data_IF_281731634148
#
_entry.id   IF_281731634148
#
_cell.length_a   1.000
_cell.length_b   1.000
_cell.length_c   1.000
_cell.angle_alpha   90.00
_cell.angle_beta   90.00
_cell.angle_gamma   90.00
#
_symmetry.space_group_name_H-M   'P 1'
#
loop_
_entity.id
_entity.type
_entity.pdbx_description
1 polymer ?
#
# COMPACT_ATOMS: atom_id res chain seq x y z
N UNK A 1 13.92 -29.11 27.32
CA UNK A 1 14.48 -28.21 26.10
C UNK A 1 13.56 -28.52 24.40
N UNK A 2 13.78 -27.32 23.63
CA UNK A 2 13.10 -27.42 22.73
C UNK A 2 13.28 -28.92 21.68
N UNK A 3 12.14 -29.32 21.22
CA UNK A 3 12.67 -30.35 19.84
C UNK A 3 13.64 -29.75 18.88
N UNK A 4 14.02 -30.53 18.10
CA UNK A 4 14.99 -30.04 17.09
C UNK A 4 13.68 -29.17 16.27
N UNK A 5 12.57 -29.90 15.82
CA UNK A 5 11.73 -29.11 15.07
C UNK A 5 10.88 -27.52 15.59
N UNK A 6 10.82 -27.41 16.83
CA UNK A 6 10.95 -26.18 17.40
C UNK A 6 11.88 -25.43 17.38
N UNK A 7 13.35 -25.99 17.55
CA UNK A 7 14.40 -24.89 17.24
C UNK A 7 14.40 -24.70 15.59
N UNK A 8 14.50 -25.33 14.68
CA UNK A 8 13.71 -24.75 13.16
C UNK A 8 12.76 -23.98 12.92
N UNK A 9 11.46 -24.25 13.53
CA UNK A 9 10.34 -23.56 13.85
C UNK A 9 11.08 -21.95 14.33
N UNK A 10 11.88 -22.08 15.62
CA UNK A 10 12.22 -20.43 16.13
C UNK A 10 13.34 -19.81 14.60
N UNK A 11 14.03 -20.68 14.15
CA UNK A 11 15.04 -20.09 13.29
C UNK A 11 14.92 -19.42 11.94
N UNK A 12 13.50 -20.42 11.98
CA UNK A 12 12.79 -19.82 10.23
C UNK A 12 11.87 -18.53 10.34
N UNK A 13 11.19 -18.98 11.74
CA UNK A 13 10.49 -17.49 12.32
C UNK A 13 11.20 -15.98 12.38
N UNK A 14 12.13 -16.03 12.48
CA UNK A 14 13.33 -15.02 12.98
C UNK A 14 13.66 -14.83 11.63
N UNK A 15 14.16 -15.62 11.07
CA UNK A 15 14.44 -15.49 9.35
C UNK A 15 13.48 -14.72 8.89
N UNK A 16 12.25 -15.09 8.71
CA UNK A 16 11.05 -14.54 8.42
C UNK A 16 10.85 -13.19 8.76
N UNK A 17 10.88 -12.94 9.85
CA UNK A 17 10.72 -11.46 10.74
C UNK A 17 11.76 -10.67 10.65
N UNK A 18 13.31 -11.08 10.05
CA UNK A 18 14.07 -10.38 9.88
C UNK A 18 13.67 -9.88 8.27
N UNK A 19 13.30 -10.31 6.98
CA UNK A 19 13.41 -9.93 6.40
C UNK A 19 12.22 -8.65 5.98
N UNK A 20 11.17 -8.78 7.37
CA UNK A 20 10.35 -7.84 7.51
C UNK A 20 10.84 -6.81 7.82
N UNK A 21 12.37 -6.57 8.37
CA UNK A 21 12.37 -5.72 9.11
C UNK A 21 13.43 -5.09 8.42
N UNK A 22 13.78 -3.63 8.55
CA UNK A 22 15.02 -2.67 7.87
C UNK A 22 14.45 -1.69 7.22
N UNK A 23 15.07 -0.38 6.60
CA UNK A 23 15.46 0.02 5.86
C UNK A 23 14.96 0.03 4.32
N UNK A 24 15.33 -0.95 3.78
CA UNK A 24 14.76 -1.77 2.39
C UNK A 24 13.44 -2.67 2.63
N UNK A 25 12.75 -2.64 3.66
CA UNK A 25 11.59 -3.40 3.85
C UNK A 25 10.49 -2.56 3.24
N UNK A 26 9.54 -3.41 2.79
CA UNK A 26 8.35 -2.99 1.78
C UNK A 26 7.58 -1.87 2.61
N UNK A 27 7.15 -2.08 3.47
CA UNK A 27 6.14 -1.16 4.51
C UNK A 27 7.00 -0.38 4.30
N UNK A 28 8.49 0.22 4.39
CA UNK A 28 9.03 1.30 4.94
C UNK A 28 8.75 2.01 3.67
N UNK A 29 9.26 1.26 2.67
CA UNK A 29 9.42 2.43 0.98
C UNK A 29 8.01 2.76 0.70
N UNK A 30 7.11 1.78 1.14
CA UNK A 30 5.79 2.19 1.22
C UNK A 30 4.93 3.46 1.65
N UNK A 31 5.61 3.70 2.80
CA UNK A 31 5.04 5.04 3.46
C UNK A 31 6.14 6.06 2.99
N UNK A 32 7.18 5.65 2.42
CA UNK A 32 8.41 6.84 1.92
C UNK A 32 7.21 7.65 0.51
N UNK A 33 6.53 6.32 0.05
CA UNK A 33 6.19 7.05 -1.09
C UNK A 33 4.41 7.12 -0.90
N UNK A 34 3.72 6.87 -0.42
CA UNK A 34 2.64 7.35 0.12
C UNK A 34 2.73 8.92 0.61
N UNK A 35 4.15 8.81 1.23
CA UNK A 35 4.29 10.54 1.77
C UNK A 35 4.44 11.42 0.65
N UNK A 36 5.27 10.95 -0.23
CA UNK A 36 5.64 11.64 -1.91
C UNK A 36 3.99 11.76 -2.39
N UNK A 37 4.08 10.50 -2.18
CA UNK A 37 2.11 10.77 -3.39
C UNK A 37 1.30 11.57 -2.19
N UNK A 38 0.81 11.71 -1.63
CA UNK A 38 0.50 13.16 -0.80
C UNK A 38 0.79 14.32 -0.79
N UNK A 39 2.45 14.73 -0.98
CA UNK A 39 2.94 16.05 -1.66
C UNK A 39 2.05 16.54 -3.02
N UNK A 40 2.32 15.31 -3.51
CA UNK A 40 1.57 15.54 -4.94
C UNK A 40 0.06 15.72 -4.73
N UNK A 41 -0.50 15.75 -4.22
CA UNK A 41 -2.12 15.63 -4.18
C UNK A 41 -2.15 16.85 -3.64
N UNK A 42 -1.54 17.39 -2.66
CA UNK A 42 -2.00 18.68 -1.98
C UNK A 42 -1.46 19.89 -3.42
N UNK A 43 -0.81 19.56 -4.24
CA UNK A 43 -0.59 20.50 -5.09
C UNK A 43 -1.33 20.30 -6.23
N UNK A 44 -2.10 19.45 -6.68
CA UNK A 44 -2.99 18.70 -7.58
C UNK A 44 -4.30 18.81 -6.93
N UNK A 45 -5.13 19.26 -6.03
CA UNK A 45 -6.12 19.44 -5.51
C UNK A 45 -7.36 20.29 -6.04
N UNK A 46 -8.19 20.18 -6.35
CA UNK A 46 -8.99 20.02 -7.07
C UNK A 46 -10.88 20.77 -7.01
N UNK A 47 -10.14 21.15 -4.82
CA UNK A 47 -11.29 21.53 -4.24
C UNK A 47 -11.92 23.05 -4.63
N UNK A 48 -10.36 23.77 -5.06
CA UNK A 48 -10.67 25.56 -5.48
C UNK A 48 -10.88 25.60 -6.68
N UNK A 49 -10.87 24.87 -7.08
CA UNK A 49 -12.04 24.59 -9.04
C UNK A 49 -12.95 24.40 -9.19
N UNK A 50 -13.60 25.22 -9.57
CA UNK A 50 -14.95 25.07 -10.54
C UNK A 50 -14.90 24.69 -11.91
N UNK A 51 -15.07 23.53 -11.89
CA UNK A 51 -15.11 23.39 -13.32
C UNK A 51 -16.10 23.73 -13.98
N UNK A 52 -17.36 24.05 -13.57
CA UNK A 52 -18.67 24.34 -14.02
C UNK A 52 -18.44 25.87 -15.07
N UNK A 53 -17.50 26.62 -13.97
CA UNK A 53 -17.87 28.10 -14.02
C UNK A 53 -17.66 28.33 -15.57
N UNK A 54 -18.16 29.39 -16.08
CA UNK A 54 -18.01 29.95 -17.83
C UNK A 54 -17.18 31.03 -17.48
N UNK A 55 -16.76 31.49 -18.56
CA UNK A 55 -16.24 32.93 -18.97
C UNK A 55 -14.62 33.12 -18.71
N UNK A 56 -14.19 34.20 -19.23
CA UNK A 56 -12.82 34.40 -19.51
C UNK A 56 -11.74 33.85 -18.20
N UNK A 57 -11.96 34.62 -17.30
CA UNK A 57 -11.19 34.23 -15.82
C UNK A 57 -11.27 32.78 -15.39
N UNK A 58 -12.52 32.35 -15.64
CA UNK A 58 -12.79 31.22 -14.79
C UNK A 58 -11.77 30.18 -15.85
N UNK A 59 -11.85 30.44 -17.48
CA UNK A 59 -11.25 29.55 -18.43
C UNK A 59 -10.13 29.42 -18.22
N UNK A 60 -9.82 30.54 -17.54
CA UNK A 60 -7.67 30.60 -17.33
C UNK A 60 -7.33 30.05 -16.24
N UNK A 61 -8.48 30.00 -15.22
CA UNK A 61 -7.75 29.38 -14.24
C UNK A 61 -8.18 27.83 -14.28
N UNK A 62 -9.21 27.23 -14.83
CA UNK A 62 -9.30 25.70 -15.53
C UNK A 62 -8.20 25.77 -16.02
N UNK A 63 -7.87 26.13 -17.06
CA UNK A 63 -6.44 26.27 -17.94
C UNK A 63 -5.51 25.46 -16.75
N UNK A 64 -4.88 27.20 -16.33
CA UNK A 64 -3.85 26.68 -15.37
C UNK A 64 -3.92 25.60 -14.42
N UNK A 65 -4.90 25.14 -14.10
CA UNK A 65 -5.05 23.67 -12.88
C UNK A 65 -4.55 22.44 -14.34
N UNK A 66 -5.25 22.65 -14.96
CA UNK A 66 -4.33 21.10 -15.83
C UNK A 66 -3.28 21.44 -16.45
N UNK A 67 -2.31 22.61 -16.77
CA UNK A 67 -0.89 22.49 -17.25
C UNK A 67 -0.65 22.44 -15.57
N UNK A 68 -0.73 22.57 -14.68
CA UNK A 68 -0.21 22.13 -13.40
C UNK A 68 -0.23 20.92 -13.34
N UNK A 69 -0.98 19.91 -13.43
CA UNK A 69 -1.73 18.50 -13.53
C UNK A 69 -0.84 17.99 -14.48
N UNK A 70 -0.35 18.49 -15.45
CA UNK A 70 0.52 18.00 -16.68
C UNK A 70 1.93 18.23 -16.43
N UNK A 71 2.10 19.37 -15.57
CA UNK A 71 4.11 19.42 -14.97
C UNK A 71 4.26 18.16 -14.03
N UNK A 72 2.95 17.66 -13.40
CA UNK A 72 3.67 16.72 -11.95
C UNK A 72 2.51 15.23 -12.40
N UNK A 73 2.20 15.33 -13.68
CA UNK A 73 1.73 13.90 -14.15
C UNK A 73 2.69 12.95 -14.48
N UNK A 74 3.69 12.94 -14.74
CA UNK A 74 5.38 12.00 -15.16
C UNK A 74 5.04 11.20 -13.50
N UNK A 75 5.48 12.10 -12.46
CA UNK A 75 5.80 12.53 -11.11
C UNK A 75 5.11 11.73 -10.44
N UNK A 76 4.04 11.37 -10.84
CA UNK A 76 2.81 10.96 -9.72
C UNK A 76 2.45 9.42 -11.04
N UNK A 77 2.78 9.00 -11.97
CA UNK A 77 2.90 7.66 -12.63
C UNK A 77 4.09 7.02 -11.95
N UNK A 78 4.94 7.97 -11.86
CA UNK A 78 6.03 7.03 -11.56
C UNK A 78 5.91 6.59 -9.70
N UNK A 79 5.49 7.08 -9.23
CA UNK A 79 4.81 7.21 -7.44
C UNK A 79 3.81 5.76 -7.81
N UNK A 80 2.96 6.14 -8.18
CA UNK A 80 1.91 5.21 -8.26
C UNK A 80 2.35 3.87 -8.63
N UNK A 81 3.11 3.79 -9.95
CA UNK A 81 3.69 2.58 -10.52
C UNK A 81 4.89 2.21 -9.30
N UNK A 82 5.63 2.49 -8.69
CA UNK A 82 6.32 2.02 -7.95
C UNK A 82 5.62 1.28 -6.34
N UNK A 83 4.22 2.09 -5.77
CA UNK A 83 3.23 1.66 -5.03
C UNK A 83 2.53 0.43 -5.35
N UNK A 84 2.22 0.33 -7.27
CA UNK A 84 1.85 -0.88 -7.68
C UNK A 84 2.73 -2.04 -6.84
N UNK A 85 4.24 -1.67 -7.68
CA UNK A 85 5.25 -2.94 -7.66
C UNK A 85 5.64 -3.32 -5.79
N UNK A 86 5.10 -2.58 -4.64
CA UNK A 86 5.01 -2.39 -3.65
C UNK A 86 4.13 -3.82 -3.29
N UNK A 87 2.95 -2.87 -3.73
CA UNK A 87 1.48 -4.32 -3.30
C UNK A 87 2.15 -5.75 -3.30
N UNK A 88 2.54 -5.79 -4.95
CA UNK A 88 3.16 -7.13 -5.23
C UNK A 88 4.30 -8.08 -4.04
N UNK A 89 5.08 -7.23 -3.93
CA UNK A 89 5.48 -7.32 -3.26
C UNK A 89 5.40 -7.98 -1.44
N UNK A 90 4.42 -6.97 -1.14
CA UNK A 90 3.88 -6.95 0.30
C UNK A 90 2.55 -8.22 0.17
N UNK A 91 1.87 -8.95 -1.05
CA UNK A 91 0.87 -9.60 -0.92
C UNK A 91 1.81 -10.67 -1.05
N UNK A 92 3.29 -11.05 -1.44
CA UNK A 92 3.60 -12.62 -1.40
C UNK A 92 4.77 -12.28 -0.16
N UNK A 93 4.83 -11.15 0.08
CA UNK A 93 5.49 -11.26 1.83
C UNK A 93 4.20 -11.95 2.55
N UNK A 94 3.32 -11.38 2.56
CA UNK A 94 2.37 -12.04 3.24
C UNK A 94 1.88 -13.48 3.32
N UNK A 95 1.88 -13.82 1.97
CA UNK A 95 1.60 -15.29 1.81
C UNK A 95 2.59 -15.92 2.40
N UNK A 96 4.05 -15.66 2.00
CA UNK A 96 5.04 -16.16 3.05
C UNK A 96 4.69 -16.48 4.48
N UNK A 97 4.71 -15.27 5.40
CA UNK A 97 4.06 -15.00 6.42
C UNK A 97 2.85 -15.93 7.27
N UNK A 98 1.85 -16.08 6.13
CA UNK A 98 0.70 -16.86 6.78
C UNK A 98 1.20 -18.17 6.75
N UNK A 99 2.12 -18.67 5.63
CA UNK A 99 2.30 -19.86 5.67
C UNK A 99 3.86 -20.17 7.23
N UNK A 100 4.80 -19.19 6.78
CA UNK A 100 5.45 -19.84 8.30
C UNK A 100 4.71 -19.53 9.79
N UNK A 101 3.94 -18.95 9.75
CA UNK A 101 3.25 -19.13 11.13
C UNK A 101 2.50 -20.22 11.42
N UNK A 102 1.65 -20.59 10.29
CA UNK A 102 0.83 -22.10 10.30
C UNK A 102 2.37 -22.87 10.36
N UNK A 103 3.24 -23.50 9.68
CA UNK A 103 4.33 -23.92 10.16
C UNK A 103 4.84 -24.06 11.80
N UNK A 104 5.05 -23.16 12.03
CA UNK A 104 5.25 -22.22 13.68
C UNK A 104 4.23 -23.05 14.43
N UNK A 105 2.89 -22.74 14.16
CA UNK A 105 1.90 -23.20 14.92
C UNK A 105 1.73 -24.56 15.38
N UNK A 106 1.88 -25.21 14.00
CA UNK A 106 2.13 -26.88 14.40
C UNK A 106 3.28 -27.62 15.17
N UNK A 107 4.26 -26.79 15.03
CA UNK A 107 5.53 -27.33 16.17
C UNK A 107 5.32 -26.85 17.14
N UNK A 108 5.10 -25.60 17.66
CA UNK A 108 4.48 -24.99 18.64
C UNK A 108 3.64 -25.70 19.80
N UNK A 109 2.37 -26.23 18.57
CA UNK A 109 1.68 -26.88 19.30
C UNK A 109 1.72 -28.47 19.86
N UNK A 110 3.38 -29.12 19.16
CA UNK A 110 4.27 -30.19 19.47
C UNK A 110 4.69 -30.00 20.60
N UNK A 111 5.49 -29.19 20.86
CA UNK A 111 6.15 -28.92 21.89
C UNK A 111 5.49 -28.80 23.24
N UNK A 112 3.92 -28.19 23.30
CA UNK A 112 3.19 -27.60 24.05
C UNK A 112 2.44 -29.14 24.94
N UNK A 113 2.66 -29.78 23.68
CA UNK A 113 1.62 -31.23 24.32
C UNK A 113 2.78 -32.24 25.29
N UNK A 114 4.11 -31.90 24.93
CA UNK A 114 4.81 -32.21 26.07
C UNK A 114 5.41 -31.71 26.93
N UNK A 115 4.22 -30.63 27.38
CA UNK A 115 4.69 -29.63 28.40
C UNK A 115 3.83 -30.30 29.79
N UNK A 116 4.96 -30.29 30.77
CA UNK A 116 4.33 -31.08 32.06
C UNK A 116 4.16 -29.64 33.26
N UNK A 117 3.08 -29.59 33.76
CA UNK A 117 3.16 -28.74 34.76
C UNK A 117 4.43 -28.50 35.81
N UNK A 118 5.50 -29.59 36.05
CA UNK A 118 6.74 -30.03 37.01
C UNK A 118 8.05 -29.61 36.09
N UNK A 119 7.68 -28.74 34.88
CA UNK A 119 9.09 -28.56 33.60
C UNK A 119 9.66 -27.43 34.69
N UNK A 120 11.21 -27.63 34.84
CA UNK A 120 12.17 -27.15 34.85
C UNK A 120 12.25 -25.68 34.32
N UNK A 121 13.01 -24.65 34.89
CA UNK A 121 13.23 -22.94 34.51
C UNK A 121 13.19 -22.81 33.35
N UNK A 122 14.24 -24.13 32.91
CA UNK A 122 15.04 -23.57 31.70
C UNK A 122 13.36 -24.06 30.62
N UNK A 123 13.01 -24.82 31.19
CA UNK A 123 11.57 -25.28 29.55
C UNK A 123 10.99 -24.26 29.43
N UNK A 124 10.83 -23.67 30.78
CA UNK A 124 9.85 -22.64 30.99
C UNK A 124 9.72 -21.54 30.46
N UNK A 125 11.74 -20.98 30.60
CA UNK A 125 11.81 -19.63 29.40
C UNK A 125 11.54 -20.22 28.05
N UNK A 126 12.09 -21.54 27.59
CA UNK A 126 11.91 -21.73 26.20
C UNK A 126 10.61 -21.53 25.76
N UNK A 127 9.33 -22.56 26.44
CA UNK A 127 8.13 -21.68 26.42
C UNK A 127 7.54 -20.20 26.45
N UNK A 128 8.02 -19.41 26.61
CA UNK A 128 8.01 -18.38 26.94
C UNK A 128 8.44 -17.32 25.41
N UNK A 129 9.82 -18.05 25.20
CA UNK A 129 10.51 -17.44 23.64
C UNK A 129 9.09 -17.71 22.87
N UNK A 130 9.07 -18.86 23.03
CA UNK A 130 8.22 -19.96 21.66
C UNK A 130 6.89 -19.11 21.41
N UNK A 131 6.45 -18.41 23.00
CA UNK A 131 4.53 -17.89 22.54
C UNK A 131 4.60 -16.15 22.27
N UNK A 132 6.14 -15.74 22.73
CA UNK A 132 6.30 -14.44 22.22
C UNK A 132 6.37 -14.43 20.92
N UNK A 133 7.43 -15.49 20.50
CA UNK A 133 7.80 -15.24 18.83
C UNK A 133 6.88 -15.50 18.20
N UNK A 134 5.70 -16.29 18.53
CA UNK A 134 4.25 -16.88 17.81
C UNK A 134 3.49 -15.04 17.48
N UNK A 135 3.40 -14.64 19.14
CA UNK A 135 2.77 -13.33 19.36
C UNK A 135 3.13 -12.22 18.13
N UNK A 136 4.64 -12.04 18.29
CA UNK A 136 5.23 -11.23 16.49
C UNK A 136 4.65 -11.62 15.35
N UNK A 137 4.80 -13.25 15.19
CA UNK A 137 4.42 -13.28 13.75
C UNK A 137 2.93 -13.20 13.67
N UNK A 138 2.30 -13.33 14.46
CA UNK A 138 0.98 -13.23 14.26
C UNK A 138 0.50 -11.23 14.21
N UNK A 139 1.62 -10.45 14.90
CA UNK A 139 1.26 -8.94 14.44
C UNK A 139 1.65 -9.02 13.23
N UNK A 140 2.85 -9.60 12.71
CA UNK A 140 3.51 -9.23 11.26
C UNK A 140 2.33 -9.54 10.44
N UNK A 141 1.91 -11.01 10.44
CA UNK A 141 0.75 -11.16 9.47
C UNK A 141 -0.62 -10.18 9.25
N UNK A 142 -0.56 -9.34 10.44
CA UNK A 142 -1.77 -8.53 10.82
C UNK A 142 -1.49 -7.14 10.15
N UNK A 143 -0.04 -6.66 9.96
CA UNK A 143 0.72 -5.77 10.09
C UNK A 143 0.54 -5.59 8.04
N UNK A 144 0.98 -6.70 7.50
CA UNK A 144 1.11 -6.64 6.21
C UNK A 144 -0.16 -7.19 5.66
N UNK A 145 -1.11 -7.35 6.51
CA UNK A 145 -2.47 -7.56 5.76
C UNK A 145 -3.20 -6.07 5.53
N UNK A 146 -3.18 -5.58 6.67
CA UNK A 146 -3.19 -4.20 6.93
C UNK A 146 -2.92 -3.29 5.53
N UNK A 147 -1.15 -3.47 5.35
CA UNK A 147 -0.57 -2.78 4.40
C UNK A 147 -1.06 -3.28 2.80
N UNK A 148 -1.39 -3.93 2.44
CA UNK A 148 -1.77 -4.78 1.13
C UNK A 148 -3.22 -4.25 1.10
N UNK A 149 -3.92 -4.33 2.13
CA UNK A 149 -5.36 -4.10 1.80
C UNK A 149 -5.23 -1.94 1.56
N UNK A 150 -4.58 -1.41 2.63
CA UNK A 150 -4.08 -0.33 1.88
C UNK A 150 -3.43 0.27 0.59
N UNK A 151 -2.99 -0.67 0.00
CA UNK A 151 -1.60 -0.43 -0.78
C UNK A 151 -2.82 -0.86 -2.12
N UNK A 152 -3.96 -1.54 -2.02
CA UNK A 152 -4.82 -2.05 -2.61
C UNK A 152 -5.92 -0.78 -3.14
N UNK A 153 -6.25 -0.25 -1.76
CA UNK A 153 -7.22 0.83 -1.72
C UNK A 153 -6.38 2.18 -2.89
N UNK A 154 -5.01 2.32 -2.29
CA UNK A 154 -4.77 3.50 -2.99
C UNK A 154 -4.48 3.55 -4.51
N UNK A 155 -3.88 2.52 -4.72
CA UNK A 155 -3.58 1.87 -6.32
C UNK A 155 -4.75 2.11 -6.98
N UNK A 156 -5.89 1.00 -6.48
CA UNK A 156 -6.87 1.01 -7.42
C UNK A 156 -8.04 2.34 -7.28
N UNK A 157 -7.58 3.22 -6.39
CA UNK A 157 -9.00 4.72 -6.52
C UNK A 157 -7.64 5.38 -7.22
N UNK A 158 -6.47 5.82 -6.86
CA UNK A 158 -5.37 6.39 -7.88
C UNK A 158 -5.26 6.07 -9.18
N UNK A 159 -5.74 4.77 -10.42
CA UNK A 159 -5.87 4.68 -11.21
C UNK A 159 -7.14 5.17 -11.90
N UNK A 160 -8.55 5.24 -11.12
CA UNK A 160 -9.63 5.60 -11.53
C UNK A 160 -9.56 7.26 -11.68
N UNK A 161 -8.88 7.84 -10.58
CA UNK A 161 -9.01 9.09 -10.62
C UNK A 161 -8.10 9.84 -11.63
N UNK A 162 -6.84 9.14 -11.84
CA UNK A 162 -6.19 9.58 -12.90
C UNK A 162 -6.10 9.45 -14.12
N UNK A 163 -6.79 8.20 -14.46
CA UNK A 163 -7.52 8.18 -15.58
C UNK A 163 -8.69 9.25 -16.12
N UNK A 164 -9.84 9.32 -15.44
CA UNK A 164 -10.60 10.43 -15.11
C UNK A 164 -10.32 11.74 -15.06
N UNK A 165 -8.95 12.03 -14.54
CA UNK A 165 -8.31 13.38 -14.95
C UNK A 165 -7.69 13.21 -16.52
N UNK A 166 -7.05 12.23 -17.01
CA UNK A 166 -6.89 12.48 -18.39
C UNK A 166 -7.84 12.64 -19.39
N UNK A 167 -8.90 12.15 -18.81
CA UNK A 167 -10.20 12.37 -20.13
C UNK A 167 -10.67 13.73 -19.98
N UNK A 168 -10.87 14.28 -18.90
CA UNK A 168 -11.45 15.30 -18.73
C UNK A 168 -10.19 16.21 -19.10
N UNK A 169 -8.84 16.65 -18.82
CA UNK A 169 -7.95 17.24 -19.22
C UNK A 169 -7.80 17.36 -21.17
N UNK A 170 -8.10 15.98 -21.75
CA UNK A 170 -8.39 15.90 -23.31
C UNK A 170 -9.98 16.19 -23.57
N UNK A 171 -10.73 15.85 -22.95
CA UNK A 171 -12.06 16.03 -23.94
C UNK A 171 -12.55 17.20 -23.50
N UNK A 172 -12.46 17.98 -22.37
CA UNK A 172 -13.29 19.36 -22.17
C UNK A 172 -12.15 20.26 -22.11
N UNK A 173 -11.11 19.98 -22.29
CA UNK A 173 -9.96 21.42 -22.56
C UNK A 173 -9.36 21.31 -23.53
N UNK A 174 -9.28 20.07 -24.15
CA UNK A 174 -8.08 20.31 -25.24
C UNK A 174 -6.08 20.43 -25.01
N UNK A 175 -6.16 19.67 -23.56
CA UNK A 175 -4.83 19.63 -23.46
C UNK A 175 -4.62 17.86 -22.86
N UNK A 176 -3.41 17.70 -23.52
CA UNK A 176 -2.67 16.60 -23.94
C UNK A 176 -1.74 16.52 -23.00
N UNK A 177 -1.92 15.63 -21.00
CA UNK A 177 -1.27 15.04 -20.77
C UNK A 177 -0.54 13.77 -21.22
N UNK A 178 1.19 14.84 -21.70
CA UNK A 178 1.49 14.11 -22.96
C UNK A 178 2.74 13.21 -21.32
N UNK A 179 2.79 11.66 -21.52
CA UNK A 179 3.90 10.93 -20.39
C UNK A 179 3.18 9.68 -20.20
N UNK A 180 2.12 9.12 -20.61
CA UNK A 180 1.90 7.87 -20.03
C UNK A 180 0.95 6.74 -21.52
N UNK A 181 1.12 5.50 -21.24
CA UNK A 181 0.42 4.66 -22.42
C UNK A 181 -0.62 5.72 -22.78
N UNK A 182 -1.09 4.85 -24.45
CA UNK A 182 -2.07 5.88 -24.97
C UNK A 182 -3.14 5.02 -24.20
N UNK A 183 -4.54 5.86 -23.41
CA UNK A 183 -5.45 5.26 -22.82
C UNK A 183 -6.27 4.99 -24.32
N UNK A 184 -6.00 3.91 -24.78
CA UNK A 184 -7.15 3.26 -26.19
C UNK A 184 -8.13 3.22 -25.14
N UNK A 185 -9.31 3.58 -26.07
CA UNK A 185 -10.94 3.15 -25.65
C UNK A 185 -11.57 3.86 -24.62
N UNK A 186 -11.74 5.18 -24.67
CA UNK A 186 -11.91 5.85 -23.76
C UNK A 186 -12.85 6.95 -24.59
N UNK A 187 -14.15 5.79 -24.89
CA UNK A 187 -15.38 7.02 -25.26
C UNK A 187 -16.93 6.93 -24.29
N UNK A 188 -16.15 8.16 -23.43
CA UNK A 188 -16.69 8.29 -22.43
C UNK A 188 -17.20 10.05 -21.71
N UNK A 189 -18.02 10.02 -21.59
CA UNK A 189 -18.53 11.44 -21.08
C UNK A 189 -17.87 11.51 -19.50
N UNK A 190 -16.81 12.95 -19.76
CA UNK A 190 -16.06 13.23 -18.56
C UNK A 190 -16.56 13.55 -17.26
N UNK A 191 -16.53 12.70 -16.22
CA UNK A 191 -16.81 12.71 -14.92
C UNK A 191 -16.17 13.71 -13.50
N UNK A 192 -16.80 14.94 -13.84
CA UNK A 192 -15.97 15.61 -12.80
C UNK A 192 -16.34 15.53 -11.27
N UNK A 193 -17.55 14.54 -11.30
CA UNK A 193 -18.03 14.45 -9.95
C UNK A 193 -17.06 13.61 -9.35
N UNK A 194 -17.41 12.17 -10.32
CA UNK A 194 -16.36 11.15 -9.82
C UNK A 194 -15.16 11.45 -10.00
N UNK A 195 -14.44 11.94 -10.62
CA UNK A 195 -12.98 12.81 -10.25
C UNK A 195 -12.83 13.37 -8.66
N UNK A 196 -13.58 14.10 -8.65
CA UNK A 196 -13.44 14.73 -7.43
C UNK A 196 -13.58 14.50 -6.07
N UNK A 197 -14.69 13.69 -6.34
CA UNK A 197 -15.23 12.38 -4.90
C UNK A 197 -13.66 11.56 -5.43
N UNK A 198 -13.22 10.43 -6.09
CA UNK A 198 -12.11 9.81 -6.26
C UNK A 198 -10.87 10.75 -5.47
N UNK A 199 -10.98 12.01 -6.09
CA UNK A 199 -9.51 12.77 -5.97
C UNK A 199 -9.64 13.05 -3.66
N UNK A 200 -10.88 13.21 -3.46
CA UNK A 200 -10.81 14.00 -2.07
C UNK A 200 -11.09 12.21 -1.34
N UNK A 201 -11.20 10.89 -1.51
CA UNK A 201 -11.21 9.64 -1.18
C UNK A 201 -9.89 9.06 -1.33
N UNK A 202 -9.01 9.77 -2.54
CA UNK A 202 -7.34 9.11 -2.56
C UNK A 202 -6.62 9.88 -1.83
N UNK A 203 -7.16 11.19 -1.51
CA UNK A 203 -6.54 12.36 -0.02
C UNK A 203 -6.35 11.65 1.21
N UNK A 204 -7.53 11.23 1.70
CA UNK A 204 -7.44 11.00 3.13
C UNK A 204 -7.31 9.19 2.83
N UNK A 205 -6.90 8.39 2.00
CA UNK A 205 -6.29 6.93 2.51
C UNK A 205 -4.77 7.89 2.54
N UNK A 206 -4.33 8.70 1.72
CA UNK A 206 -2.84 9.01 1.88
C UNK A 206 -2.38 9.97 2.88
N UNK A 207 -3.17 10.33 3.54
CA UNK A 207 -3.25 11.11 4.85
C UNK A 207 -3.39 10.28 6.08
#
# INVERSE_FOLDING_TARGET
>A
MYSVEMKNAVSSAQSCIDMCCGPQNVAVKTAEYISAFAKYLDVLDPSGIDFTKTGFFAGIRIKKYWELFAEHYSKVQTITGELKKNRLIAENTLTTLKRELGTYQTALDSFMAGFSENADSELLDQKMVALNMKGILENTVAEYSALTERLSGITTTAADVFTNAVLIARVNYQINLTGGEQISGVSGKADIAGFRSGFSRLYSMCR
#
